data_IF_692249551430
#
_entry.id   IF_692249551430
#
_cell.length_a   1.000
_cell.length_b   1.000
_cell.length_c   1.000
_cell.angle_alpha   90.00
_cell.angle_beta   90.00
_cell.angle_gamma   90.00
#
_symmetry.space_group_name_H-M   'P 1'
#
loop_
_entity.id
_entity.type
_entity.pdbx_description
1 polymer ?
#
# COMPACT_ATOMS: atom_id res chain seq x y z
N UNK A 1 19.94 33.01 -19.82
CA UNK A 1 18.93 32.88 -19.25
C UNK A 1 18.84 31.70 -18.39
N UNK A 2 18.83 31.20 -17.48
CA UNK A 2 19.14 29.77 -16.99
C UNK A 2 17.35 28.90 -17.37
N UNK A 3 17.97 27.81 -17.52
CA UNK A 3 16.73 26.89 -18.35
C UNK A 3 15.70 26.43 -16.90
N UNK A 4 14.31 26.20 -17.28
CA UNK A 4 13.21 26.06 -16.29
C UNK A 4 13.70 24.34 -16.09
N UNK A 5 14.51 23.69 -15.61
CA UNK A 5 14.36 22.69 -14.83
C UNK A 5 13.37 21.90 -14.11
N UNK A 6 12.74 21.23 -14.72
CA UNK A 6 10.96 20.63 -14.47
C UNK A 6 11.74 18.84 -13.83
N UNK A 7 12.52 18.64 -13.47
CA UNK A 7 13.20 16.80 -13.05
C UNK A 7 12.10 16.53 -11.75
N UNK A 8 11.27 15.46 -11.66
CA UNK A 8 11.68 14.22 -12.25
C UNK A 8 10.20 13.48 -12.76
N UNK A 9 10.17 12.95 -13.67
CA UNK A 9 9.71 11.33 -13.34
C UNK A 9 11.15 10.33 -14.18
N UNK A 10 11.94 10.66 -13.43
CA UNK A 10 13.32 9.29 -13.18
C UNK A 10 12.47 8.07 -13.11
N UNK A 11 12.87 7.06 -14.49
CA UNK A 11 11.74 5.58 -13.67
C UNK A 11 11.16 5.30 -14.96
N UNK A 12 9.97 4.63 -14.73
CA UNK A 12 9.06 4.62 -16.01
C UNK A 12 7.69 5.22 -16.60
N UNK A 13 8.24 6.49 -16.40
CA UNK A 13 7.28 7.54 -16.71
C UNK A 13 8.37 9.10 -17.61
N UNK A 14 7.86 9.35 -18.56
CA UNK A 14 8.49 11.13 -19.26
C UNK A 14 8.15 12.19 -18.23
N UNK A 15 8.98 12.69 -19.02
CA UNK A 15 8.94 14.09 -17.81
C UNK A 15 8.06 14.78 -18.81
N UNK A 16 8.02 16.27 -18.41
CA UNK A 16 7.29 17.31 -19.14
C UNK A 16 8.23 17.65 -20.02
N UNK A 17 9.55 18.22 -20.12
CA UNK A 17 10.57 17.95 -20.94
C UNK A 17 10.70 17.00 -22.11
N UNK A 18 10.68 15.83 -21.65
CA UNK A 18 10.76 15.07 -22.67
C UNK A 18 9.42 14.78 -23.50
N UNK A 19 8.25 15.22 -23.55
CA UNK A 19 7.14 15.31 -24.00
C UNK A 19 7.51 16.61 -24.87
N UNK A 20 7.65 17.31 -24.17
CA UNK A 20 8.35 18.82 -25.13
C UNK A 20 9.13 18.79 -26.28
N UNK A 21 10.16 18.13 -25.79
CA UNK A 21 11.32 17.54 -26.91
C UNK A 21 10.60 16.36 -28.08
N UNK A 22 10.17 15.32 -27.31
CA UNK A 22 9.13 14.54 -28.56
C UNK A 22 8.15 15.45 -29.14
N UNK A 23 7.88 16.49 -29.09
CA UNK A 23 6.82 17.58 -29.81
C UNK A 23 7.66 18.27 -31.11
N UNK A 24 8.78 18.77 -30.40
CA UNK A 24 9.99 19.27 -31.25
C UNK A 24 10.29 18.36 -32.43
N UNK A 25 10.76 17.45 -32.36
CA UNK A 25 11.69 16.06 -33.25
C UNK A 25 10.10 16.13 -33.71
N UNK A 26 8.76 15.77 -33.04
CA UNK A 26 8.54 15.17 -34.39
C UNK A 26 7.66 16.27 -35.16
N UNK A 27 7.77 17.28 -34.87
CA UNK A 27 7.54 18.53 -35.81
C UNK A 27 8.41 18.54 -37.12
N UNK A 28 9.86 18.09 -36.58
CA UNK A 28 11.05 18.19 -37.32
C UNK A 28 10.72 16.86 -38.68
N UNK A 29 10.10 16.12 -38.42
CA UNK A 29 9.40 14.81 -38.91
C UNK A 29 10.40 13.58 -38.32
N UNK A 30 10.92 13.82 -37.45
CA UNK A 30 11.86 12.64 -36.79
C UNK A 30 11.39 11.33 -36.82
N UNK A 31 11.95 10.44 -36.98
CA UNK A 31 11.09 8.80 -36.39
C UNK A 31 11.22 8.59 -35.49
N UNK A 32 10.10 7.82 -34.84
CA UNK A 32 10.20 6.98 -33.41
C UNK A 32 11.63 6.84 -32.57
N UNK A 33 11.99 5.92 -33.52
CA UNK A 33 13.64 5.32 -33.08
C UNK A 33 14.50 6.38 -33.02
N UNK A 34 14.57 7.45 -33.32
CA UNK A 34 15.10 8.69 -32.78
C UNK A 34 15.34 9.41 -32.22
N UNK A 35 13.97 10.38 -32.16
CA UNK A 35 13.34 10.69 -30.99
C UNK A 35 13.80 9.70 -29.40
N UNK A 36 13.78 8.83 -29.68
CA UNK A 36 13.87 7.98 -28.34
C UNK A 36 15.11 7.59 -28.46
N UNK A 37 16.22 7.61 -29.45
CA UNK A 37 17.93 7.34 -29.06
C UNK A 37 18.20 9.11 -28.38
N UNK A 38 17.39 9.74 -28.89
CA UNK A 38 17.65 11.51 -28.24
C UNK A 38 17.47 11.84 -26.79
N UNK A 39 15.76 11.07 -26.30
CA UNK A 39 16.05 11.32 -25.29
C UNK A 39 16.78 10.01 -24.58
N UNK A 40 17.13 8.98 -24.70
CA UNK A 40 18.14 7.85 -24.37
C UNK A 40 16.03 6.97 -23.67
N UNK A 41 15.38 6.99 -24.33
CA UNK A 41 14.27 6.02 -24.02
C UNK A 41 13.97 4.88 -24.98
N UNK A 42 13.22 3.67 -24.50
CA UNK A 42 12.92 2.99 -25.46
C UNK A 42 12.18 3.13 -26.56
N UNK A 43 12.22 3.29 -27.68
CA UNK A 43 11.47 2.85 -28.96
C UNK A 43 9.75 2.72 -28.33
N UNK A 44 9.39 1.62 -27.61
CA UNK A 44 8.29 1.53 -27.28
C UNK A 44 7.34 2.40 -26.60
N UNK A 45 8.01 3.13 -25.94
CA UNK A 45 7.77 4.59 -24.62
C UNK A 45 7.31 5.47 -25.74
N UNK A 46 8.42 5.70 -26.47
CA UNK A 46 7.93 6.74 -27.59
C UNK A 46 6.33 6.52 -28.45
N UNK A 47 6.96 5.37 -29.15
CA UNK A 47 5.62 4.73 -29.73
C UNK A 47 4.29 4.71 -29.21
N UNK A 48 4.25 4.74 -27.83
CA UNK A 48 2.97 4.40 -26.80
C UNK A 48 2.73 5.59 -26.43
N UNK A 49 3.38 7.04 -26.20
CA UNK A 49 2.88 7.81 -25.85
C UNK A 49 2.22 8.26 -27.12
N UNK A 50 3.15 9.30 -28.22
CA UNK A 50 2.92 9.46 -29.97
C UNK A 50 1.27 8.27 -30.21
N UNK A 51 1.13 7.30 -29.99
CA UNK A 51 -0.32 7.05 -30.06
C UNK A 51 -1.01 7.28 -29.25
N UNK A 52 -1.09 7.21 -28.26
CA UNK A 52 -2.26 7.46 -27.07
C UNK A 52 -2.68 9.15 -26.85
N UNK A 53 -1.88 10.06 -27.57
CA UNK A 53 -1.68 11.45 -27.34
C UNK A 53 -1.75 12.38 -28.60
N UNK A 54 -1.93 11.36 -29.92
CA UNK A 54 -1.47 12.66 -30.90
C UNK A 54 -3.59 12.60 -31.32
N UNK A 55 -3.53 13.79 -31.80
CA UNK A 55 -5.38 13.79 -31.98
C UNK A 55 -5.45 12.65 -33.39
N UNK A 56 -6.42 12.11 -33.21
CA UNK A 56 -7.42 11.02 -34.07
C UNK A 56 -8.21 11.56 -34.40
N UNK A 57 -8.79 12.99 -34.39
CA UNK A 57 -10.49 13.34 -34.85
C UNK A 57 -10.26 14.90 -35.99
N UNK A 58 -9.20 14.95 -36.50
CA UNK A 58 -8.95 16.28 -37.77
C UNK A 58 -8.27 15.94 -38.81
N UNK A 59 -8.15 14.59 -39.19
CA UNK A 59 -7.38 14.08 -39.78
C UNK A 59 -5.66 14.58 -40.53
N UNK A 60 -4.97 15.54 -39.58
CA UNK A 60 -3.81 15.79 -38.75
C UNK A 60 -3.00 15.49 -37.89
N UNK A 61 -2.57 14.61 -37.62
CA UNK A 61 -1.96 14.07 -36.23
C UNK A 61 -0.61 15.35 -35.51
N UNK A 62 -1.48 15.99 -34.91
CA UNK A 62 -0.69 17.32 -34.10
C UNK A 62 -0.99 16.37 -32.56
N UNK A 63 0.80 16.62 -32.35
CA UNK A 63 1.57 15.85 -31.13
C UNK A 63 1.53 16.92 -30.01
N UNK A 64 0.45 17.31 -29.26
CA UNK A 64 0.58 18.43 -28.58
C UNK A 64 1.77 17.62 -26.97
N UNK A 65 2.56 18.75 -26.55
CA UNK A 65 3.28 17.94 -25.22
C UNK A 65 2.25 18.54 -23.94
N UNK A 66 1.95 19.80 -23.76
CA UNK A 66 0.73 20.49 -22.86
C UNK A 66 -0.07 19.46 -22.19
N UNK A 67 -0.91 18.98 -23.73
CA UNK A 67 -2.16 18.23 -23.06
C UNK A 67 -2.02 17.07 -22.90
N UNK A 68 -0.83 15.87 -23.46
CA UNK A 68 0.01 14.77 -23.47
C UNK A 68 0.11 14.90 -21.34
N UNK A 69 0.65 15.78 -21.27
CA UNK A 69 0.94 16.03 -19.87
C UNK A 69 -0.01 16.31 -19.04
N UNK A 70 -1.19 17.45 -19.49
CA UNK A 70 -2.36 16.79 -18.74
C UNK A 70 -3.32 15.61 -18.81
N UNK A 71 -3.20 15.17 -19.71
CA UNK A 71 -3.60 13.53 -19.45
C UNK A 71 -2.77 13.19 -18.60
N UNK A 72 -1.62 12.58 -18.43
CA UNK A 72 -0.68 12.35 -17.62
C UNK A 72 -1.21 12.62 -16.29
N UNK A 73 -1.35 13.91 -15.83
CA UNK A 73 -1.54 14.24 -14.30
C UNK A 73 -2.63 13.50 -14.14
N UNK A 74 -3.33 13.65 -14.50
CA UNK A 74 -4.86 13.29 -14.92
C UNK A 74 -4.69 12.03 -14.50
N UNK A 75 -4.28 11.24 -15.16
CA UNK A 75 -4.35 9.64 -14.67
C UNK A 75 -3.51 9.47 -13.49
N UNK A 76 -2.52 10.35 -12.83
CA UNK A 76 -1.69 9.97 -12.05
C UNK A 76 -2.83 10.50 -10.86
N UNK A 77 -3.76 11.36 -10.74
CA UNK A 77 -4.25 12.08 -9.53
C UNK A 77 -5.06 10.57 -9.04
N UNK A 78 -5.61 9.51 -9.82
CA UNK A 78 -6.18 8.54 -9.53
C UNK A 78 -6.97 8.44 -8.32
N UNK A 79 -8.10 9.71 -8.03
CA UNK A 79 -8.75 10.00 -6.75
C UNK A 79 -10.14 9.18 -7.53
N UNK A 80 -10.62 7.97 -7.21
CA UNK A 80 -11.69 7.43 -7.07
C UNK A 80 -11.99 7.13 -5.07
N UNK A 81 -12.62 8.14 -4.84
CA UNK A 81 -13.29 7.80 -3.14
C UNK A 81 -13.55 6.35 -2.66
N UNK A 82 -12.53 5.43 -2.03
CA UNK A 82 -12.95 4.29 -2.12
C UNK A 82 -14.62 4.19 -1.64
N UNK A 83 -15.23 2.57 -2.13
CA UNK A 83 -17.05 2.40 -1.88
C UNK A 83 -16.52 2.83 0.10
N UNK A 84 -15.64 2.79 0.31
CA UNK A 84 -15.77 2.73 2.00
C UNK A 84 -15.63 4.01 2.57
N UNK A 85 -15.05 4.78 1.73
CA UNK A 85 -14.80 6.33 2.24
C UNK A 85 -16.13 6.87 1.76
N UNK A 86 -16.57 6.54 0.78
CA UNK A 86 -17.84 7.23 0.63
C UNK A 86 -19.24 6.46 1.59
N UNK A 87 -19.51 5.77 2.43
CA UNK A 87 -19.99 4.97 2.62
C UNK A 87 -19.93 4.09 4.56
N UNK A 88 -19.74 5.21 5.27
CA UNK A 88 -19.82 4.93 6.59
C UNK A 88 -20.24 3.88 7.13
N UNK A 89 -21.70 3.19 6.89
CA UNK A 89 -22.29 2.35 7.37
C UNK A 89 -21.78 1.22 6.79
N UNK A 90 -21.37 0.84 5.54
CA UNK A 90 -20.36 -0.19 4.88
C UNK A 90 -19.58 -0.19 5.85
N UNK A 91 -18.30 0.97 5.80
CA UNK A 91 -16.97 0.82 6.43
C UNK A 91 -17.12 0.83 8.04
N UNK A 92 -18.06 1.14 8.92
CA UNK A 92 -18.92 0.52 10.23
C UNK A 92 -18.80 -1.35 10.36
N UNK A 93 -19.61 -1.35 9.75
CA UNK A 93 -20.15 -3.19 9.14
C UNK A 93 -18.57 -3.81 9.04
N UNK A 94 -17.72 -3.27 8.29
CA UNK A 94 -16.46 -4.11 7.49
C UNK A 94 -15.36 -4.00 8.83
N UNK A 95 -15.29 -2.81 10.23
CA UNK A 95 -14.57 -2.50 10.69
C UNK A 95 -14.88 -3.42 12.29
N UNK A 96 -16.17 -3.57 12.63
CA UNK A 96 -16.39 -4.46 13.48
C UNK A 96 -16.19 -5.77 13.23
N UNK A 97 -16.33 -6.01 12.24
CA UNK A 97 -16.20 -7.87 11.79
C UNK A 97 -14.30 -8.20 11.69
N UNK A 98 -14.16 -7.29 11.07
CA UNK A 98 -12.81 -7.35 11.39
C UNK A 98 -11.83 -7.34 12.80
N UNK A 99 -12.44 -6.39 13.58
CA UNK A 99 -11.92 -6.43 15.23
C UNK A 99 -12.50 -7.68 15.87
N UNK A 100 -13.51 -8.51 15.05
CA UNK A 100 -14.02 -9.07 16.21
C UNK A 100 -14.95 -8.48 17.29
N UNK A 101 -15.61 -7.34 16.90
CA UNK A 101 -16.56 -6.65 18.28
C UNK A 101 -17.84 -6.80 17.91
N UNK A 102 -18.41 -7.79 17.03
CA UNK A 102 -19.54 -7.74 16.85
C UNK A 102 -20.77 -8.71 18.25
N UNK A 103 -21.26 -7.25 18.00
CA UNK A 103 -22.52 -7.41 19.37
C UNK A 103 -23.62 -7.86 18.93
N UNK A 104 -24.50 -8.43 19.03
CA UNK A 104 -26.08 -8.32 18.78
C UNK A 104 -27.04 -7.87 19.40
N UNK A 105 -27.89 -6.89 18.77
CA UNK A 105 -28.70 -6.07 19.32
C UNK A 105 -29.04 -6.27 21.04
N UNK A 106 -29.06 -7.20 21.02
CA UNK A 106 -28.99 -7.64 22.38
C UNK A 106 -27.54 -7.42 24.02
N UNK A 107 -26.71 -6.69 23.22
CA UNK A 107 -25.93 -6.69 23.53
C UNK A 107 -25.01 -8.24 23.42
N UNK A 108 -25.40 -9.35 23.15
CA UNK A 108 -24.30 -10.79 23.10
C UNK A 108 -23.67 -10.80 21.61
N UNK A 109 -21.85 -11.47 22.16
CA UNK A 109 -21.12 -11.22 21.00
C UNK A 109 -21.67 -12.49 20.30
N UNK A 110 -21.67 -12.07 18.67
CA UNK A 110 -22.24 -12.53 17.94
C UNK A 110 -20.97 -13.26 17.70
N UNK A 111 -21.06 -14.57 17.88
CA UNK A 111 -20.09 -16.19 17.87
C UNK A 111 -19.18 -15.61 16.52
N UNK A 112 -17.81 -15.58 16.50
CA UNK A 112 -17.10 -15.45 15.34
C UNK A 112 -16.95 -16.13 14.53
N UNK A 113 -16.68 -16.53 12.73
CA UNK A 113 -16.71 -17.73 13.00
C UNK A 113 -15.86 -18.91 13.55
N UNK A 114 -16.56 -20.12 13.63
CA UNK A 114 -15.85 -21.04 13.55
C UNK A 114 -14.63 -21.68 12.62
N UNK A 115 -13.41 -21.43 12.95
CA UNK A 115 -12.29 -21.77 11.95
C UNK A 115 -11.48 -22.93 12.25
N UNK A 116 -11.68 -24.16 11.90
CA UNK A 116 -10.53 -25.20 11.88
C UNK A 116 -9.30 -24.99 12.08
N UNK A 117 -8.50 -24.98 13.14
CA UNK A 117 -7.14 -24.69 13.03
C UNK A 117 -6.21 -25.64 12.33
N UNK A 118 -5.75 -25.51 10.96
CA UNK A 118 -4.98 -26.66 10.61
C UNK A 118 -3.82 -26.63 10.74
N UNK A 119 -3.26 -27.03 11.75
CA UNK A 119 -2.10 -27.02 12.21
C UNK A 119 -0.54 -27.23 11.68
N UNK A 120 -0.34 -26.41 10.48
CA UNK A 120 1.27 -26.37 10.07
C UNK A 120 2.11 -25.48 10.42
N UNK A 121 2.45 -25.46 11.79
CA UNK A 121 4.03 -24.80 12.51
C UNK A 121 4.06 -24.36 13.89
N UNK A 122 5.48 -24.93 14.41
CA UNK A 122 5.12 -24.80 15.77
C UNK A 122 6.01 -23.14 15.77
N UNK A 123 5.76 -22.49 17.25
CA UNK A 123 6.47 -21.41 17.97
C UNK A 123 5.63 -21.18 18.85
N UNK A 124 6.14 -20.33 19.86
CA UNK A 124 5.79 -20.05 21.35
C UNK A 124 4.83 -18.59 20.27
N UNK A 125 3.52 -18.58 20.04
CA UNK A 125 2.69 -17.38 19.79
C UNK A 125 1.89 -16.60 21.15
N UNK A 126 1.89 -15.38 20.30
CA UNK A 126 1.07 -14.78 21.50
C UNK A 126 -0.41 -15.03 21.07
N UNK A 127 -1.50 -15.20 21.94
CA UNK A 127 -2.63 -15.16 21.72
C UNK A 127 -3.51 -13.91 20.40
N UNK A 128 -3.65 -14.14 19.37
CA UNK A 128 -3.87 -13.12 18.32
C UNK A 128 -5.57 -12.98 18.05
N UNK A 129 -5.84 -11.59 18.20
CA UNK A 129 -6.85 -11.13 17.85
C UNK A 129 -7.75 -11.79 16.85
N UNK A 130 -7.24 -12.40 16.11
CA UNK A 130 -8.12 -12.91 14.55
C UNK A 130 -8.54 -14.24 14.68
N UNK A 131 -8.71 -14.92 16.15
CA UNK A 131 -9.47 -16.32 16.13
C UNK A 131 -10.95 -16.20 16.71
N UNK A 132 -11.34 -14.78 17.03
CA UNK A 132 -12.52 -13.79 17.07
C UNK A 132 -13.36 -13.50 15.77
N UNK A 133 -11.96 -12.87 14.79
CA UNK A 133 -12.31 -11.47 13.56
C UNK A 133 -12.76 -12.11 12.44
N UNK A 134 -13.81 -11.87 11.49
CA UNK A 134 -14.12 -12.27 10.34
C UNK A 134 -13.04 -11.95 9.34
N UNK A 135 -12.56 -13.00 8.06
CA UNK A 135 -11.64 -12.95 7.38
C UNK A 135 -12.37 -11.39 6.11
N UNK A 136 -11.49 -11.23 5.39
CA UNK A 136 -12.64 -9.68 4.08
C UNK A 136 -13.31 -10.87 2.93
N UNK A 137 -13.09 -11.83 2.86
CA UNK A 137 -13.66 -12.97 2.17
C UNK A 137 -15.26 -13.27 2.56
N UNK A 138 -14.60 -13.35 4.22
CA UNK A 138 -16.33 -13.88 4.66
C UNK A 138 -17.06 -12.89 5.11
N UNK A 139 -16.84 -11.62 5.08
CA UNK A 139 -17.36 -10.63 5.31
C UNK A 139 -17.84 -9.92 3.99
N UNK A 140 -17.31 -10.57 3.62
CA UNK A 140 -17.29 -10.12 1.62
C UNK A 140 -18.93 -10.88 1.43
N UNK A 141 -19.19 -11.97 1.55
CA UNK A 141 -19.69 -12.80 1.61
C UNK A 141 -20.83 -12.84 2.26
N UNK A 142 -20.94 -12.40 3.50
CA UNK A 142 -22.31 -12.03 3.95
C UNK A 142 -22.95 -11.02 4.16
N UNK A 143 -22.52 -10.07 3.07
CA UNK A 143 -23.22 -8.46 2.83
C UNK A 143 -23.85 -8.74 2.41
N UNK A 144 -24.42 -9.84 1.47
CA UNK A 144 -25.75 -10.24 0.30
C UNK A 144 -26.66 -10.66 1.74
N UNK A 145 -26.44 -11.37 2.55
CA UNK A 145 -27.09 -12.00 3.54
C UNK A 145 -27.68 -10.97 4.43
N UNK A 146 -27.03 -10.45 5.01
CA UNK A 146 -27.54 -9.45 6.17
C UNK A 146 -28.16 -8.19 6.13
N UNK A 147 -27.87 -7.44 4.43
CA UNK A 147 -28.37 -6.67 4.09
C UNK A 147 -29.17 -7.43 2.44
N UNK A 148 -30.31 -7.89 2.33
CA UNK A 148 -30.55 -8.58 0.96
C UNK A 148 -31.30 -7.05 -0.10
N UNK A 149 -31.77 -6.63 0.37
CA UNK A 149 -32.16 -5.65 -0.52
C UNK A 149 -31.19 -3.79 -0.77
N UNK A 150 -29.94 -4.12 0.19
CA UNK A 150 -29.40 -3.20 -0.07
C UNK A 150 -28.13 -3.11 -0.79
N UNK A 151 -28.00 -3.09 -2.27
CA UNK A 151 -27.21 -2.66 -3.23
C UNK A 151 -25.55 -2.23 -2.30
N UNK A 152 -25.67 -0.87 -1.87
CA UNK A 152 -24.88 0.22 -1.49
C UNK A 152 -23.81 -0.83 -0.51
N UNK A 153 -24.47 -1.80 0.60
CA UNK A 153 -23.97 -2.79 1.19
C UNK A 153 -22.95 -3.84 0.31
N UNK A 154 -22.48 -3.86 -0.61
CA UNK A 154 -22.20 -4.63 -1.81
C UNK A 154 -20.33 -4.33 -1.34
N UNK A 155 -19.60 -4.90 -1.39
CA UNK A 155 -18.33 -4.58 -1.63
C UNK A 155 -17.27 -6.02 -1.90
N UNK A 156 -16.36 -5.80 -2.68
CA UNK A 156 -15.62 -6.99 -2.93
C UNK A 156 -14.70 -7.37 -1.73
N UNK A 157 -14.09 -8.52 -1.48
CA UNK A 157 -12.88 -8.87 -0.25
C UNK A 157 -11.91 -8.39 -0.95
N UNK A 158 -11.22 -8.01 -2.36
CA UNK A 158 -10.51 -7.40 -2.69
C UNK A 158 -10.60 -5.77 -2.69
N UNK A 159 -11.92 -5.44 -2.79
CA UNK A 159 -12.37 -3.45 -2.36
C UNK A 159 -11.24 -3.46 -0.50
N UNK A 160 -11.86 -4.69 0.30
CA UNK A 160 -11.83 -4.35 1.82
C UNK A 160 -10.20 -4.66 2.14
N UNK A 161 -9.10 -6.14 1.37
CA UNK A 161 -7.91 -5.35 1.16
C UNK A 161 -6.97 -4.21 0.77
N UNK A 162 -7.47 -3.91 -0.36
CA UNK A 162 -7.17 -2.33 -1.23
C UNK A 162 -7.37 -1.50 0.28
N UNK A 163 -8.59 -1.08 0.96
CA UNK A 163 -8.72 -0.48 2.02
C UNK A 163 -7.86 -0.56 3.69
N UNK A 164 -7.59 -1.70 3.57
CA UNK A 164 -6.77 -2.28 4.32
C UNK A 164 -5.04 -1.78 4.49
N UNK A 165 -4.61 -1.82 2.80
CA UNK A 165 -3.37 -1.93 2.49
C UNK A 165 -2.83 -1.14 1.90
N UNK A 166 -3.54 0.23 1.38
CA UNK A 166 -3.28 0.94 0.55
C UNK A 166 -3.74 2.26 1.43
N UNK A 167 -2.44 3.18 1.81
CA UNK A 167 -2.98 4.39 2.99
C UNK A 167 -3.47 5.69 2.21
N UNK A 168 -3.69 5.73 0.99
CA UNK A 168 -3.82 6.51 0.14
C UNK A 168 -6.09 5.90 0.08
N UNK A 169 -6.29 4.94 0.13
CA UNK A 169 -7.74 4.65 -0.06
C UNK A 169 -8.50 5.17 1.87
N UNK A 170 -7.92 5.36 2.74
CA UNK A 170 -8.21 5.94 4.21
C UNK A 170 -9.40 5.66 4.89
N UNK A 171 -10.21 4.34 4.29
CA UNK A 171 -11.29 4.17 4.63
C UNK A 171 -11.31 2.74 6.37
N UNK A 172 -9.79 2.38 6.56
CA UNK A 172 -9.96 1.46 7.51
C UNK A 172 -8.83 1.95 8.67
N UNK A 173 -9.20 1.33 9.68
CA UNK A 173 -7.99 1.22 10.59
C UNK A 173 -6.93 0.73 10.21
N UNK A 174 -5.48 1.35 10.04
CA UNK A 174 -4.62 0.39 9.95
C UNK A 174 -4.07 -0.88 10.89
N UNK A 175 -4.58 -0.07 12.04
CA UNK A 175 -4.67 -1.70 13.10
C UNK A 175 -5.39 -2.80 12.73
N UNK A 176 -6.21 -2.71 11.86
CA UNK A 176 -7.28 -3.92 11.38
C UNK A 176 -6.13 -5.14 10.84
N UNK A 177 -5.29 -4.81 9.87
CA UNK A 177 -4.03 -5.48 9.26
C UNK A 177 -3.39 -6.89 10.38
N UNK A 178 -3.78 -6.38 11.57
CA UNK A 178 -3.39 -7.39 12.76
C UNK A 178 -4.34 -8.49 13.35
N UNK A 179 -5.66 -8.16 12.45
CA UNK A 179 -6.78 -8.75 12.75
C UNK A 179 -6.63 -9.95 11.77
N UNK A 180 -6.26 -10.10 10.64
CA UNK A 180 -5.98 -10.60 9.71
C UNK A 180 -5.38 -11.90 9.22
N UNK A 181 -5.90 -13.24 9.21
CA UNK A 181 -5.09 -14.19 9.47
C UNK A 181 -4.20 -14.46 8.21
N UNK A 182 -3.20 -14.05 8.97
CA UNK A 182 -1.76 -14.55 8.15
C UNK A 182 -1.15 -15.54 8.61
N UNK A 183 -0.90 -16.23 8.24
CA UNK A 183 -0.30 -17.70 8.29
C UNK A 183 1.35 -17.77 8.72
N UNK A 184 1.44 -16.50 8.92
CA UNK A 184 3.26 -16.47 9.47
C UNK A 184 2.70 -16.09 11.15
N UNK A 185 3.59 -16.54 11.82
CA UNK A 185 4.00 -16.39 13.17
C UNK A 185 4.17 -15.37 13.90
N UNK A 186 3.07 -14.60 14.30
CA UNK A 186 3.79 -13.36 15.41
C UNK A 186 5.44 -13.89 15.97
N UNK A 187 6.33 -13.08 15.45
CA UNK A 187 7.63 -13.88 16.14
C UNK A 187 7.02 -12.70 17.47
N UNK A 188 7.27 -13.25 18.89
CA UNK A 188 7.73 -12.55 19.78
C UNK A 188 9.44 -11.98 20.20
N UNK A 189 8.79 -10.59 21.00
CA UNK A 189 10.78 -10.50 21.06
C UNK A 189 11.32 -11.64 22.21
N UNK A 190 12.31 -11.75 21.36
CA UNK A 190 12.77 -12.68 22.08
C UNK A 190 13.55 -12.01 23.56
N UNK A 191 12.78 -12.46 25.17
CA UNK A 191 13.73 -11.96 25.86
C UNK A 191 14.90 -11.99 26.38
N UNK A 192 15.85 -11.03 26.27
CA UNK A 192 16.67 -10.71 26.19
C UNK A 192 17.85 -11.51 27.39
N UNK A 193 18.53 -12.50 27.65
CA UNK A 193 18.86 -13.09 28.59
C UNK A 193 19.79 -11.95 29.67
N UNK A 194 19.00 -11.69 30.37
CA UNK A 194 19.15 -10.93 31.11
C UNK A 194 20.95 -11.26 31.74
N UNK A 195 22.04 -10.85 31.41
CA UNK A 195 23.30 -11.31 31.33
C UNK A 195 23.40 -11.97 32.74
N UNK A 196 23.60 -13.24 32.57
CA UNK A 196 24.57 -14.01 33.55
C UNK A 196 25.87 -13.41 33.44
N UNK A 197 26.41 -12.71 33.66
CA UNK A 197 27.98 -12.04 33.76
C UNK A 197 28.10 -12.14 35.07
N UNK A 198 29.23 -13.42 35.47
CA UNK A 198 29.88 -13.45 36.35
C UNK A 198 30.45 -12.47 36.90
N UNK A 199 30.33 -11.25 37.71
CA UNK A 199 31.10 -10.27 38.31
C UNK A 199 32.52 -11.01 38.94
N UNK A 200 33.20 -10.78 37.93
CA UNK A 200 34.23 -10.91 38.52
C UNK A 200 35.00 -9.72 39.10
N UNK A 201 34.61 -9.72 40.81
CA UNK A 201 35.36 -8.52 41.53
C UNK A 201 36.99 -9.04 41.72
N UNK A 202 37.51 -8.00 41.15
CA UNK A 202 39.42 -8.01 41.78
C UNK A 202 39.22 -7.51 42.62
N UNK A 203 39.52 -8.10 43.68
CA UNK A 203 40.06 -7.38 44.78
C UNK A 203 41.77 -6.14 44.86
N UNK A 204 41.42 -5.29 44.67
CA UNK A 204 42.28 -4.42 44.85
C UNK A 204 42.91 -3.90 45.81
N UNK A 205 44.11 -4.99 46.21
CA UNK A 205 44.67 -4.65 47.79
C UNK A 205 45.78 -3.92 47.28
N UNK A 206 45.66 -3.18 48.50
CA UNK A 206 46.61 -0.89 48.34
C UNK A 206 47.93 -1.73 48.47
N UNK A 207 48.96 -0.65 48.06
CA UNK A 207 50.43 -0.83 48.79
C UNK A 207 50.68 -0.24 49.54
N UNK A 208 51.22 -1.31 50.87
CA UNK A 208 51.85 -1.16 51.59
C UNK A 208 52.63 -0.11 52.07
N UNK A 209 52.40 1.29 52.66
CA UNK A 209 53.56 2.08 52.92
C UNK A 209 54.46 1.39 54.24
N UNK A 210 55.55 1.27 53.64
CA UNK A 210 56.73 1.06 55.18
C UNK A 210 56.74 2.81 55.91
N UNK A 211 56.92 2.63 57.28
CA UNK A 211 57.22 3.42 57.87
C UNK A 211 58.29 3.65 57.97
N UNK A 212 59.46 5.02 57.94
CA UNK A 212 61.03 4.98 58.43
C UNK A 212 61.29 5.39 59.47
N UNK A 213 61.90 4.15 60.21
CA UNK A 213 63.02 4.93 60.95
C UNK A 213 64.33 3.68 60.78
#
# INVERSE_FOLDING_TARGET
MPSISLDPPSGRYLSFAEREETAVLRAQERGVREIARHLGRSPATISRELRRNAATRCGRLDYRASVAQWHADRQARRPKVSKLAANDRLRQYVQERLAGTVRAPDGSGVEGPQVRWIGRRHGRRQDRRWATSWSPEQIANRLPVDFPEDETMRISHEGIYQALYMQGRGALRRELTACLRTGRALRGPRARTRGRGKKFVTELKQPSTLPRD
#
